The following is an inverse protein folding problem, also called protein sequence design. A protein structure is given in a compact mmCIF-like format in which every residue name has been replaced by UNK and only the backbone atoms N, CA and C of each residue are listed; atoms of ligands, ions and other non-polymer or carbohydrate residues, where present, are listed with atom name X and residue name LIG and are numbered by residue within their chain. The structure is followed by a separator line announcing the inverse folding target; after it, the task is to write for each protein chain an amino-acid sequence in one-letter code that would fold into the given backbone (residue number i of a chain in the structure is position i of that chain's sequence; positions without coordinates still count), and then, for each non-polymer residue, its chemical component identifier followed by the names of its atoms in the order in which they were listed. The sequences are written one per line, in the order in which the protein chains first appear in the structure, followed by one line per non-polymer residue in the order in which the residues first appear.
data_IF_457280720144
#
_entry.id   IF_457280720144
#
_cell.length_a   1.000
_cell.length_b   1.000
_cell.length_c   1.000
_cell.angle_alpha   90.00
_cell.angle_beta   90.00
_cell.angle_gamma   90.00
#
_symmetry.space_group_name_H-M   'P 1'
#
loop_
_entity.id
_entity.type
_entity.pdbx_description
1 polymer ?
#
# COMPACT_ATOMS: atom_id res chain seq x y z
N UNK A 1 25.11 -24.57 -16.13
CA UNK A 1 23.15 -24.38 -15.62
C UNK A 1 22.80 -22.66 -15.57
N UNK A 2 21.31 -22.68 -16.30
CA UNK A 2 20.79 -20.91 -16.06
C UNK A 2 20.32 -21.04 -14.65
N UNK A 3 21.07 -19.70 -14.36
CA UNK A 3 20.65 -19.20 -13.06
C UNK A 3 19.20 -19.54 -13.20
N UNK A 4 18.75 -19.68 -11.97
CA UNK A 4 16.86 -19.46 -11.43
C UNK A 4 16.31 -18.31 -11.73
N UNK A 5 15.15 -17.96 -12.44
CA UNK A 5 14.41 -17.10 -12.73
C UNK A 5 14.11 -15.60 -10.88
N UNK A 6 14.00 -14.91 -11.29
CA UNK A 6 13.91 -13.86 -10.22
C UNK A 6 12.57 -13.34 -10.21
N UNK A 7 11.34 -14.00 -9.43
CA UNK A 7 9.83 -13.49 -9.74
C UNK A 7 9.44 -12.44 -8.32
N UNK A 8 9.36 -11.16 -9.14
CA UNK A 8 9.14 -10.02 -8.33
C UNK A 8 7.75 -10.18 -8.11
N UNK A 9 7.00 -10.19 -6.98
CA UNK A 9 5.37 -10.06 -6.39
C UNK A 9 5.29 -8.37 -6.40
N UNK A 10 5.29 -7.47 -7.20
CA UNK A 10 4.61 -6.24 -7.15
C UNK A 10 3.04 -5.92 -6.56
N UNK A 11 2.85 -5.55 -5.55
CA UNK A 11 1.49 -5.20 -4.93
C UNK A 11 1.20 -4.06 -5.06
N UNK A 12 1.40 -3.31 -6.30
CA UNK A 12 1.35 -1.71 -6.36
C UNK A 12 1.19 -0.70 -4.88
N UNK A 13 1.98 -1.61 -3.80
CA UNK A 13 2.54 -0.38 -2.68
C UNK A 13 3.80 -1.22 -2.48
N UNK A 14 4.20 0.44 -1.71
CA UNK A 14 5.60 0.80 -1.54
C UNK A 14 6.76 -0.23 -1.11
N UNK A 15 6.55 -0.85 -0.20
CA UNK A 15 7.29 -2.04 0.26
C UNK A 15 8.09 -2.77 -1.00
N UNK A 16 6.69 -3.29 -1.56
CA UNK A 16 6.99 -4.36 -2.91
C UNK A 16 7.85 -4.11 -4.24
N UNK A 17 7.50 -2.38 -4.31
CA UNK A 17 7.89 -1.68 -5.56
C UNK A 17 10.04 -1.65 -5.15
N UNK A 18 9.96 -1.13 -3.74
CA UNK A 18 11.56 -0.80 -3.59
C UNK A 18 12.54 -2.49 -3.71
N UNK A 19 10.97 -3.66 -2.96
CA UNK A 19 12.02 -5.27 -3.11
C UNK A 19 12.21 -5.22 -4.51
N UNK A 20 11.47 -5.22 -5.64
CA UNK A 20 11.38 -5.16 -6.55
C UNK A 20 12.75 -4.46 -7.43
N UNK A 21 12.62 -3.28 -7.15
CA UNK A 21 13.61 -2.31 -7.55
C UNK A 21 15.08 -2.83 -6.90
N UNK A 22 15.35 -3.24 -5.55
CA UNK A 22 16.30 -3.81 -5.18
C UNK A 22 16.69 -5.20 -5.90
N UNK A 23 15.51 -6.00 -6.17
CA UNK A 23 16.01 -7.23 -6.43
C UNK A 23 16.62 -7.21 -8.31
N UNK A 24 15.83 -5.99 -9.23
CA UNK A 24 16.63 -5.60 -10.16
C UNK A 24 18.19 -5.02 -10.06
N UNK A 25 18.56 -4.46 -9.42
CA UNK A 25 19.43 -3.85 -9.01
C UNK A 25 20.94 -5.22 -8.41
N UNK A 26 20.03 -6.45 -7.77
CA UNK A 26 20.88 -7.36 -7.49
C UNK A 26 21.41 -8.81 -8.47
N UNK A 27 20.03 -8.82 -8.98
CA UNK A 27 20.12 -9.67 -9.80
C UNK A 27 19.95 -9.85 -11.45
N UNK A 28 19.43 -8.10 -12.00
CA UNK A 28 19.26 -8.01 -13.41
C UNK A 28 20.32 -8.36 -14.36
N UNK A 29 21.86 -8.23 -14.36
CA UNK A 29 22.68 -8.71 -14.58
C UNK A 29 23.03 -10.22 -15.17
N UNK A 30 22.42 -11.12 -14.14
CA UNK A 30 22.69 -12.49 -13.52
C UNK A 30 21.92 -13.01 -13.72
N UNK A 31 20.63 -13.11 -13.55
CA UNK A 31 19.30 -13.70 -13.63
C UNK A 31 18.36 -13.16 -14.60
N UNK A 32 17.58 -14.13 -15.26
CA UNK A 32 15.95 -13.57 -15.64
C UNK A 32 15.18 -13.34 -14.35
N UNK A 33 14.93 -11.47 -14.11
CA UNK A 33 13.91 -11.18 -13.66
C UNK A 33 12.85 -10.74 -14.00
N UNK A 34 12.09 -10.96 -13.24
CA UNK A 34 10.81 -10.82 -13.80
C UNK A 34 9.53 -10.14 -13.00
N UNK A 35 8.53 -9.48 -13.28
CA UNK A 35 7.77 -8.39 -12.31
C UNK A 35 6.29 -8.64 -12.49
N UNK A 36 5.55 -9.49 -11.76
CA UNK A 36 4.26 -9.43 -12.29
C UNK A 36 3.30 -8.89 -10.62
N UNK A 37 2.49 -8.51 -11.41
CA UNK A 37 1.15 -7.89 -10.54
C UNK A 37 -0.11 -8.90 -10.67
N UNK A 38 -1.17 -8.86 -9.77
CA UNK A 38 -2.70 -9.78 -9.79
C UNK A 38 -3.07 -8.43 -9.55
N UNK A 39 -3.99 -7.99 -10.63
CA UNK A 39 -4.79 -6.71 -10.82
C UNK A 39 -6.17 -7.40 -9.89
N UNK A 40 -6.44 -6.19 -9.45
CA UNK A 40 -7.76 -6.15 -8.35
C UNK A 40 -8.46 -5.25 -9.03
N UNK A 41 -9.98 -5.76 -9.22
CA UNK A 41 -10.54 -4.34 -9.28
C UNK A 41 -11.13 -3.51 -8.31
N UNK A 42 -11.28 -4.06 -6.71
CA UNK A 42 -11.48 -3.04 -5.91
C UNK A 42 -10.68 -2.45 -5.36
N UNK A 43 -9.35 -2.52 -5.79
CA UNK A 43 -8.46 -1.95 -5.40
C UNK A 43 -8.44 -0.30 -6.00
N UNK A 44 -8.37 0.58 -5.23
CA UNK A 44 -8.06 1.80 -5.48
C UNK A 44 -7.61 2.58 -6.93
N UNK A 45 -8.11 3.10 -8.36
CA UNK A 45 -7.93 3.80 -9.34
C UNK A 45 -6.71 3.67 -9.87
N UNK A 46 -5.67 4.48 -8.70
CA UNK A 46 -4.24 5.37 -8.78
C UNK A 46 -3.64 4.42 -8.84
N UNK A 47 -3.69 3.31 -8.09
CA UNK A 47 -2.65 2.01 -8.28
C UNK A 47 -2.34 1.92 -9.85
N UNK A 48 -2.92 2.15 -10.89
CA UNK A 48 -2.82 2.02 -11.99
C UNK A 48 -1.53 3.05 -12.03
N UNK A 49 -1.62 4.33 -12.73
CA UNK A 49 -0.91 5.27 -12.22
C UNK A 49 0.55 5.03 -11.76
N UNK A 50 0.00 4.39 -10.56
CA UNK A 50 1.56 4.23 -9.27
C UNK A 50 2.08 2.59 -10.06
N UNK A 51 1.31 1.84 -10.76
CA UNK A 51 2.12 1.13 -11.53
C UNK A 51 3.05 1.34 -12.86
N UNK A 52 2.54 2.26 -13.60
CA UNK A 52 3.27 2.93 -14.75
C UNK A 52 4.35 3.35 -14.47
N UNK A 53 4.45 4.61 -13.37
CA UNK A 53 5.23 5.37 -12.62
C UNK A 53 6.76 4.47 -11.85
N UNK A 54 6.02 3.34 -11.61
CA UNK A 54 7.14 2.00 -11.33
C UNK A 54 7.43 1.08 -12.60
N UNK A 55 7.25 1.21 -13.63
CA UNK A 55 7.79 0.64 -14.82
C UNK A 55 8.58 1.43 -14.94
N UNK A 56 8.50 2.64 -15.73
CA UNK A 56 9.70 3.56 -15.49
C UNK A 56 10.56 3.62 -14.67
N UNK A 57 10.09 3.19 -13.56
CA UNK A 57 11.57 3.19 -12.30
C UNK A 57 12.25 2.06 -12.67
N UNK A 58 11.66 1.01 -13.40
CA UNK A 58 11.85 -0.04 -13.24
C UNK A 58 12.99 -0.36 -14.35
N UNK A 59 12.47 0.54 -15.25
CA UNK A 59 13.09 0.10 -16.83
C UNK A 59 12.50 -0.90 -17.53
N UNK A 60 11.39 -1.66 -17.12
CA UNK A 60 10.76 -2.92 -17.54
C UNK A 60 9.21 -2.86 -16.94
N UNK A 61 8.65 -3.40 -18.04
CA UNK A 61 7.19 -3.89 -18.22
C UNK A 61 6.54 -4.74 -16.94
N UNK A 62 5.40 -4.73 -16.10
CA UNK A 62 5.04 -5.18 -15.42
C UNK A 62 4.10 -6.32 -16.27
N UNK A 63 4.53 -7.56 -16.18
CA UNK A 63 3.29 -8.79 -16.15
C UNK A 63 2.29 -8.44 -15.47
N UNK A 64 0.86 -8.17 -16.20
CA UNK A 64 -0.06 -8.34 -15.24
C UNK A 64 -1.59 -9.12 -15.75
N UNK A 65 -1.35 -9.54 -14.21
CA UNK A 65 -2.41 -11.21 -14.93
C UNK A 65 -3.62 -10.99 -13.85
N UNK A 66 -4.62 -11.43 -14.06
CA UNK A 66 -5.69 -10.95 -13.82
C UNK A 66 -6.94 -12.49 -14.30
N UNK A 67 -7.33 -12.45 -12.89
CA UNK A 67 -8.20 -13.69 -12.74
C UNK A 67 -9.70 -13.17 -13.47
N UNK A 68 -10.54 -14.59 -14.77
CA UNK A 68 -11.24 -13.98 -15.75
C UNK A 68 -12.49 -14.81 -14.61
N UNK A 69 -12.24 -15.57 -13.72
CA UNK A 69 -13.18 -16.59 -13.13
C UNK A 69 -14.39 -15.48 -12.21
N UNK A 70 -13.71 -14.77 -11.46
CA UNK A 70 -14.72 -14.17 -10.77
C UNK A 70 -14.25 -12.46 -11.48
N UNK A 71 -13.67 -12.22 -12.59
CA UNK A 71 -13.61 -10.59 -12.79
C UNK A 71 -12.78 -9.87 -12.28
N UNK A 72 -11.89 -10.65 -11.30
CA UNK A 72 -10.99 -10.02 -10.75
C UNK A 72 -11.60 -9.39 -9.50
N UNK A 73 -12.69 -9.68 -9.17
CA UNK A 73 -13.56 -8.78 -7.79
C UNK A 73 -13.82 -9.66 -7.19
N UNK A 74 -13.20 -9.07 -5.57
CA UNK A 74 -13.37 -9.52 -4.40
C UNK A 74 -14.94 -9.84 -4.11
N UNK A 75 -15.66 -9.24 -4.43
CA UNK A 75 -17.21 -9.31 -4.43
C UNK A 75 -17.82 -10.58 -4.53
N UNK A 76 -17.72 -10.48 -6.31
CA UNK A 76 -18.07 -12.00 -7.30
C UNK A 76 -17.11 -13.22 -6.20
N UNK A 77 -16.21 -12.80 -5.74
CA UNK A 77 -15.41 -14.25 -5.03
C UNK A 77 -16.42 -14.08 -3.20
N UNK A 78 -16.88 -13.12 -2.89
CA UNK A 78 -16.70 -13.52 -1.19
C UNK A 78 -18.48 -14.12 -1.32
N UNK A 79 -19.36 -13.40 -2.88
CA UNK A 79 -20.29 -14.12 -3.35
C UNK A 79 -20.53 -15.16 -4.00
N UNK A 80 -20.05 -15.83 -4.41
CA UNK A 80 -19.59 -17.54 -4.63
C UNK A 80 -18.88 -18.62 -3.60
N UNK A 81 -18.25 -17.85 -3.50
CA UNK A 81 -17.61 -18.62 -1.96
C UNK A 81 -17.99 -18.84 -0.75
N UNK A 82 -18.89 -18.18 -0.54
CA UNK A 82 -20.34 -18.30 0.74
C UNK A 82 -19.65 -17.79 2.26
N UNK A 83 -18.17 -17.00 1.82
CA UNK A 83 -17.67 -16.86 3.13
C UNK A 83 -16.26 -15.08 2.55
N UNK A 84 -16.48 -14.38 3.64
CA UNK A 84 -15.39 -13.22 3.89
C UNK A 84 -13.95 -13.77 4.23
N UNK A 85 -13.66 -13.88 5.12
CA UNK A 85 -12.48 -14.12 5.82
C UNK A 85 -12.99 -15.47 7.24
N UNK A 86 -11.82 -16.16 7.07
CA UNK A 86 -11.93 -17.19 8.29
C UNK A 86 -10.42 -17.70 8.99
N UNK A 87 -10.29 -18.52 9.95
CA UNK A 87 -9.10 -19.07 10.15
C UNK A 87 -8.07 -19.76 9.47
N UNK A 88 -8.48 -19.80 7.94
CA UNK A 88 -7.26 -19.91 6.64
C UNK A 88 -7.16 -18.62 6.27
N UNK A 89 -7.57 -17.93 6.70
CA UNK A 89 -7.28 -16.06 5.30
C UNK A 89 -8.88 -16.05 4.89
N UNK A 90 -8.61 -15.23 3.93
CA UNK A 90 -9.46 -14.78 3.02
C UNK A 90 -9.73 -15.84 1.81
N UNK A 91 -10.90 -16.01 0.98
CA UNK A 91 -10.87 -16.52 0.00
C UNK A 91 -10.21 -15.74 -1.39
N UNK A 92 -10.01 -14.42 -1.33
CA UNK A 92 -10.10 -13.40 -1.80
C UNK A 92 -8.28 -13.27 -2.16
N UNK A 93 -7.99 -13.35 -1.60
CA UNK A 93 -6.46 -13.78 -0.98
C UNK A 93 -5.82 -15.09 -1.59
N UNK A 94 -6.68 -16.04 -1.35
CA UNK A 94 -6.13 -17.30 -2.03
C UNK A 94 -6.87 -17.25 -3.36
N UNK A 95 -7.75 -17.25 -3.55
CA UNK A 95 -8.20 -17.34 -5.65
C UNK A 95 -7.19 -16.15 -6.64
N UNK A 96 -7.70 -14.99 -6.09
CA UNK A 96 -7.21 -13.54 -6.94
C UNK A 96 -5.88 -13.38 -6.50
N UNK A 97 -4.95 -13.56 -5.44
CA UNK A 97 -3.65 -13.65 -5.54
C UNK A 97 -3.17 -14.78 -6.02
N UNK A 98 -2.49 -15.76 -4.55
CA UNK A 98 -1.99 -16.80 -4.76
C UNK A 98 -2.07 -18.04 -5.70
N UNK A 99 -2.91 -18.21 -6.33
CA UNK A 99 -3.37 -19.36 -7.34
C UNK A 99 -3.42 -18.53 -8.43
N UNK A 100 -3.63 -17.62 -8.82
CA UNK A 100 -3.52 -16.76 -10.11
C UNK A 100 -1.58 -16.60 -10.15
N UNK A 101 -1.34 -16.09 -9.43
CA UNK A 101 0.03 -16.44 -9.31
C UNK A 101 1.01 -17.44 -9.44
N UNK A 102 0.43 -18.44 -8.78
CA UNK A 102 1.17 -19.86 -9.25
C UNK A 102 0.66 -20.43 -10.44
N UNK A 103 -0.53 -19.95 -11.18
CA UNK A 103 -0.57 -20.08 -12.50
C UNK A 103 0.79 -19.91 -13.61
N UNK A 104 1.47 -18.85 -13.08
CA UNK A 104 2.33 -18.33 -13.43
C UNK A 104 3.98 -18.53 -13.31
N UNK A 105 4.15 -19.27 -12.25
CA UNK A 105 5.07 -19.88 -11.97
C UNK A 105 5.93 -21.07 -12.64
N UNK A 106 7.33 -21.25 -12.54
CA UNK A 106 7.91 -22.28 -12.83
C UNK A 106 8.68 -22.95 -12.02
N UNK A 107 8.66 -24.69 -11.63
CA UNK A 107 9.59 -25.12 -10.70
C UNK A 107 10.74 -24.48 -10.84
N UNK A 108 11.39 -23.95 -9.57
CA UNK A 108 12.68 -23.72 -9.05
C UNK A 108 12.61 -22.05 -9.56
N UNK A 109 11.93 -21.08 -9.67
CA UNK A 109 11.73 -19.74 -9.56
C UNK A 109 11.66 -19.15 -7.77
N UNK A 110 12.75 -18.16 -8.11
CA UNK A 110 13.19 -17.66 -6.23
C UNK A 110 12.26 -17.13 -6.42
N UNK A 111 10.95 -16.46 -5.36
CA UNK A 111 10.20 -15.68 -5.24
C UNK A 111 10.69 -14.47 -4.27
N UNK A 112 10.37 -12.80 -5.19
CA UNK A 112 10.52 -12.01 -4.13
C UNK A 112 9.66 -11.32 -3.65
N UNK A 113 9.66 -11.18 -1.91
CA UNK A 113 8.52 -10.73 -1.43
C UNK A 113 8.98 -9.03 -0.86
N UNK A 114 8.24 -8.27 -0.74
CA UNK A 114 8.25 -7.05 -0.18
C UNK A 114 7.66 -6.97 1.55
N UNK A 115 7.94 -7.68 2.25
CA UNK A 115 7.66 -7.88 3.33
C UNK A 115 9.30 -7.25 3.99
N UNK A 116 8.63 -6.36 4.77
CA UNK A 116 9.63 -5.23 5.56
C UNK A 116 10.05 -5.77 6.81
N UNK A 117 11.25 -4.91 7.23
CA UNK A 117 12.25 -5.45 8.54
C UNK A 117 11.22 -5.82 9.48
N UNK A 118 10.00 -5.14 9.89
CA UNK A 118 8.77 -5.47 10.69
C UNK A 118 8.29 -6.99 10.83
N UNK A 119 8.28 -7.35 9.32
CA UNK A 119 7.76 -8.65 8.91
C UNK A 119 9.28 -10.08 9.18
N UNK A 120 9.97 -9.87 9.61
CA UNK A 120 10.81 -11.07 9.28
C UNK A 120 10.41 -12.34 9.75
N UNK A 121 9.54 -12.34 11.32
CA UNK A 121 8.50 -13.88 11.54
C UNK A 121 7.86 -14.41 10.45
N UNK A 122 7.30 -13.69 9.37
CA UNK A 122 6.12 -14.22 8.28
C UNK A 122 7.36 -14.43 7.20
N UNK A 123 8.15 -14.34 7.21
CA UNK A 123 9.28 -14.94 6.07
C UNK A 123 9.02 -16.04 6.55
N UNK A 124 9.86 -16.28 8.05
CA UNK A 124 10.44 -17.31 8.62
C UNK A 124 9.20 -18.53 8.60
N UNK A 125 7.83 -18.11 9.30
CA UNK A 125 6.56 -19.09 8.72
C UNK A 125 6.57 -19.25 7.80
N UNK A 126 6.99 -18.72 6.43
CA UNK A 126 6.62 -19.26 4.72
C UNK A 126 7.35 -20.07 4.56
N UNK A 127 8.78 -20.02 5.07
CA UNK A 127 10.04 -20.22 4.95
C UNK A 127 9.55 -22.21 5.25
N UNK A 128 9.65 -22.32 6.39
CA UNK A 128 9.44 -23.14 7.48
C UNK A 128 7.98 -24.09 6.44
N UNK A 129 6.97 -23.48 6.38
CA UNK A 129 5.63 -24.10 5.55
C UNK A 129 5.85 -24.25 4.35
N UNK A 130 6.67 -24.16 3.26
CA UNK A 130 7.14 -24.07 1.88
C UNK A 130 8.26 -24.35 1.53
N UNK A 131 9.30 -25.59 2.13
CA UNK A 131 10.58 -25.53 2.00
C UNK A 131 11.03 -25.85 0.23
N UNK A 132 10.12 -26.31 -0.55
CA UNK A 132 9.96 -26.26 -1.51
C UNK A 132 9.73 -25.01 -2.65
N UNK A 133 9.68 -23.76 -2.29
CA UNK A 133 9.36 -22.71 -2.51
C UNK A 133 10.60 -21.72 -2.21
N UNK A 134 11.15 -21.46 -2.71
CA UNK A 134 12.14 -20.17 -2.65
C UNK A 134 11.90 -19.29 -2.50
N UNK A 135 12.54 -18.40 -1.57
CA UNK A 135 11.93 -16.83 -1.62
C UNK A 135 12.70 -15.95 -0.78
N UNK A 136 13.02 -14.71 -1.44
CA UNK A 136 13.76 -13.65 -0.69
C UNK A 136 13.14 -12.49 -0.57
N UNK A 137 13.88 -11.69 0.93
CA UNK A 137 13.03 -10.57 0.72
C UNK A 137 14.10 -9.56 1.23
N UNK A 138 14.85 -8.89 0.32
CA UNK A 138 15.39 -7.69 0.44
C UNK A 138 15.38 -6.63 1.11
N UNK A 139 14.13 -6.33 1.72
CA UNK A 139 13.86 -5.29 2.34
C UNK A 139 14.30 -5.69 4.16
N UNK A 140 14.19 -6.86 4.06
CA UNK A 140 14.25 -7.88 6.16
C UNK A 140 15.66 -7.54 5.82
N UNK A 141 16.82 -7.95 4.57
CA UNK A 141 18.15 -8.11 4.42
C UNK A 141 18.56 -7.02 4.88
N UNK A 142 18.24 -5.95 4.14
CA UNK A 142 18.59 -4.38 4.22
C UNK A 142 17.76 -3.74 5.63
N UNK A 143 17.15 -4.06 6.38
CA UNK A 143 16.42 -3.74 7.33
C UNK A 143 15.53 -2.64 7.08
N UNK A 144 15.17 -2.58 5.97
CA UNK A 144 13.87 -1.33 5.49
C UNK A 144 12.89 -1.53 6.54
N UNK A 145 12.09 -0.82 6.67
CA UNK A 145 10.90 -0.30 7.07
C UNK A 145 9.67 -0.40 6.09
N UNK A 146 8.71 0.29 6.76
CA UNK A 146 7.78 0.37 5.89
C UNK A 146 7.44 2.10 5.06
N UNK A 147 8.37 2.94 6.39
CA UNK A 147 8.28 4.78 6.47
C UNK A 147 9.59 4.76 5.36
N UNK A 148 10.90 3.81 5.19
CA UNK A 148 11.44 4.02 4.73
C UNK A 148 11.36 4.07 3.09
N UNK A 149 10.66 2.91 2.89
CA UNK A 149 10.19 2.13 1.41
C UNK A 149 9.34 3.23 0.70
N UNK A 150 8.23 4.50 1.50
CA UNK A 150 7.71 5.51 0.92
C UNK A 150 8.76 6.55 1.29
N UNK A 151 9.58 6.95 1.72
CA UNK A 151 10.86 8.15 1.43
C UNK A 151 11.57 7.38 0.03
N UNK A 152 12.03 6.17 -0.01
CA UNK A 152 12.72 6.29 -1.40
C UNK A 152 11.39 6.27 -2.52
N UNK A 153 10.43 6.17 -2.70
CA UNK A 153 9.66 6.27 -3.82
C UNK A 153 9.53 8.19 -3.73
N UNK A 154 8.99 8.36 -2.90
CA UNK A 154 8.80 10.05 -2.60
C UNK A 154 10.48 10.67 -3.17
N UNK A 155 11.27 10.03 -3.13
CA UNK A 155 13.21 10.34 -3.56
C UNK A 155 13.25 9.85 -5.06
N UNK A 156 12.86 8.93 -5.66
CA UNK A 156 12.42 8.37 -6.73
C UNK A 156 11.71 9.14 -7.67
N UNK A 157 11.28 10.38 -7.16
CA UNK A 157 10.47 11.16 -7.52
C UNK A 157 8.41 10.51 -8.05
N UNK A 158 8.54 9.28 -7.51
CA UNK A 158 6.86 8.90 -8.03
C UNK A 158 6.26 9.09 -6.46
N UNK A 159 5.10 9.95 -6.87
CA UNK A 159 3.78 9.86 -5.86
C UNK A 159 3.55 8.44 -5.11
N UNK A 160 3.38 8.75 -4.42
CA UNK A 160 2.61 7.36 -3.40
C UNK A 160 1.52 7.39 -3.84
N UNK A 161 0.91 5.83 -3.98
CA UNK A 161 -1.00 5.87 -4.03
C UNK A 161 -1.37 6.69 -3.52
N UNK A 162 -3.02 6.79 -3.63
CA UNK A 162 -3.56 7.68 -2.95
C UNK A 162 -3.86 7.27 -1.48
N UNK A 163 -4.02 5.96 -1.62
CA UNK A 163 -4.59 5.29 -0.27
C UNK A 163 -3.24 5.42 1.02
N UNK A 164 -2.00 5.86 0.36
CA UNK A 164 -1.10 6.32 1.45
C UNK A 164 -1.16 7.43 1.93
N UNK A 165 -1.28 8.64 0.88
CA UNK A 165 -2.15 9.47 0.49
C UNK A 165 -3.18 10.58 1.24
N UNK A 166 -4.11 9.66 1.74
CA UNK A 166 -5.32 9.87 2.67
C UNK A 166 -4.94 8.44 4.09
N UNK A 167 -3.54 8.47 4.45
CA UNK A 167 -3.32 7.57 5.93
C UNK A 167 -3.47 6.36 5.66
N UNK A 168 -3.70 5.98 4.62
CA UNK A 168 -3.84 4.33 5.07
C UNK A 168 -2.56 3.55 4.92
N UNK A 169 -2.18 2.60 5.62
CA UNK A 169 -1.06 1.80 6.08
C UNK A 169 -0.62 1.02 4.52
N UNK A 170 -1.43 0.78 3.83
CA UNK A 170 -1.42 0.13 2.28
C UNK A 170 -2.64 0.65 1.57
N UNK A 171 -2.19 0.09 -0.17
CA UNK A 171 -2.57 0.33 -1.11
C UNK A 171 -3.31 -1.02 -1.06
N UNK A 172 -3.91 -1.47 -0.66
CA UNK A 172 -5.10 -2.74 -1.07
C UNK A 172 -6.50 -2.01 -1.23
N UNK A 173 -7.05 -3.43 -1.62
CA UNK A 173 -8.50 -3.48 -2.04
C UNK A 173 -9.07 -2.37 -0.75
N UNK A 174 -10.11 -1.01 -1.28
CA UNK A 174 -11.22 -0.55 -0.48
C UNK A 174 -11.79 -1.34 -0.03
N UNK A 175 -12.13 -1.17 1.74
CA UNK A 175 -12.78 -2.17 2.33
C UNK A 175 -12.24 -3.73 2.73
N UNK A 176 -10.94 -3.66 2.69
CA UNK A 176 -10.25 -4.99 2.48
C UNK A 176 -10.95 -5.99 4.11
N UNK A 177 -11.07 -7.15 4.11
CA UNK A 177 -11.92 -7.86 4.88
C UNK A 177 -10.70 -8.02 5.78
N UNK A 178 -9.58 -7.99 5.66
CA UNK A 178 -8.36 -7.89 6.63
C UNK A 178 -8.30 -6.89 7.82
N UNK A 179 -8.44 -5.71 7.24
CA UNK A 179 -8.90 -4.52 8.01
C UNK A 179 -9.54 -4.60 9.48
N UNK A 180 -9.01 -3.69 10.41
CA UNK A 180 -9.94 -3.46 11.60
C UNK A 180 -10.93 -2.93 11.60
N UNK A 181 -11.71 -2.50 13.05
CA UNK A 181 -12.80 -1.63 13.09
C UNK A 181 -12.26 -0.06 12.83
N UNK A 182 -11.37 0.05 13.26
CA UNK A 182 -10.77 1.41 12.78
C UNK A 182 -10.51 2.00 11.12
N UNK A 183 -9.95 1.28 10.62
CA UNK A 183 -10.20 1.04 9.40
C UNK A 183 -11.79 1.19 8.95
N UNK A 184 -12.07 0.12 8.96
CA UNK A 184 -13.78 -0.04 8.30
C UNK A 184 -14.64 1.52 8.74
N UNK A 185 -14.35 2.16 9.97
CA UNK A 185 -14.77 3.03 10.08
C UNK A 185 -14.32 4.81 8.97
N UNK A 186 -12.95 4.00 8.84
CA UNK A 186 -12.39 5.18 7.85
C UNK A 186 -12.61 4.98 6.45
N UNK A 187 -13.00 3.89 6.37
CA UNK A 187 -13.53 3.57 4.90
C UNK A 187 -14.87 4.10 4.76
N UNK A 188 -15.74 3.85 5.87
CA UNK A 188 -17.29 4.38 6.09
C UNK A 188 -17.52 5.90 5.42
N UNK A 189 -16.30 6.78 6.00
CA UNK A 189 -16.04 8.09 5.68
C UNK A 189 -15.68 8.68 4.64
N UNK A 190 -14.63 7.64 3.99
CA UNK A 190 -13.83 8.12 2.75
C UNK A 190 -14.38 7.52 1.55
N UNK A 191 -15.05 6.46 1.73
CA UNK A 191 -15.54 5.68 0.27
C UNK A 191 -16.61 4.82 1.04
N UNK A 192 -17.97 5.64 0.91
CA UNK A 192 -19.15 5.32 1.69
C UNK A 192 -19.76 4.01 0.72
N UNK A 193 -19.71 3.79 -0.93
CA UNK A 193 -20.04 3.69 -1.81
C UNK A 193 -20.01 1.88 -1.75
N UNK A 194 -18.50 2.07 -1.21
CA UNK A 194 -17.49 0.50 -1.59
C UNK A 194 -17.79 0.19 0.02
N UNK A 195 -18.28 0.89 1.22
CA UNK A 195 -18.47 0.52 2.32
C UNK A 195 -19.57 -0.37 2.13
N UNK A 196 -20.79 0.18 1.70
CA UNK A 196 -22.10 0.20 1.93
C UNK A 196 -22.25 -1.46 1.21
N UNK A 197 -21.54 -1.23 -0.58
CA UNK A 197 -21.42 -2.63 -1.14
C UNK A 197 -20.58 -3.94 -0.18
N UNK A 198 -19.93 -3.89 0.78
CA UNK A 198 -19.49 -4.85 1.41
C UNK A 198 -20.88 -4.83 2.62
N UNK A 199 -21.21 -4.27 3.22
CA UNK A 199 -22.17 -4.18 4.10
C UNK A 199 -23.33 -5.41 3.12
N UNK A 200 -23.68 -4.70 2.22
CA UNK A 200 -24.59 -6.45 1.63
C UNK A 200 -24.35 -7.03 1.38
N UNK A 201 -23.39 -7.84 1.40
CA UNK A 201 -22.17 -8.42 1.08
C UNK A 201 -22.57 -9.56 2.38
N UNK A 202 -22.60 -8.95 3.80
CA UNK A 202 -22.65 -9.33 4.72
C UNK A 202 -24.19 -9.77 5.11
N UNK A 203 -24.93 -8.76 4.67
CA UNK A 203 -26.59 -9.38 4.47
C UNK A 203 -26.85 -10.33 4.14
N UNK A 204 -26.65 -10.60 2.73
CA UNK A 204 -26.72 -11.55 1.86
C UNK A 204 -25.80 -13.07 2.54
N UNK A 205 -24.88 -13.04 3.10
CA UNK A 205 -23.96 -14.07 3.78
C UNK A 205 -24.63 -14.47 5.06
N UNK A 206 -25.26 -13.50 5.88
CA UNK A 206 -25.43 -13.56 7.60
C UNK A 206 -24.36 -13.47 8.21
N UNK A 207 -24.86 -14.09 9.53
CA UNK A 207 -23.81 -13.65 10.81
C UNK A 207 -22.56 -14.17 10.90
N UNK A 208 -22.28 -15.14 9.90
CA UNK A 208 -21.18 -15.63 9.98
C UNK A 208 -19.65 -15.37 8.81
N UNK A 209 -20.65 -14.10 7.68
CA UNK A 209 -19.39 -12.83 6.82
C UNK A 209 -19.29 -11.90 8.14
N UNK A 210 -19.82 -11.99 9.53
CA UNK A 210 -19.31 -10.78 10.28
C UNK A 210 -17.54 -10.47 10.81
N UNK A 211 -17.66 -9.59 10.64
CA UNK A 211 -15.42 -9.54 10.39
C UNK A 211 -14.98 -9.12 11.82
N UNK A 212 -15.55 -8.49 12.97
CA UNK A 212 -15.32 -7.92 14.25
C UNK A 212 -16.31 -8.82 15.26
N UNK A 213 -16.04 -8.66 16.31
CA UNK A 213 -16.65 -8.97 17.39
C UNK A 213 -16.47 -7.89 18.71
N UNK A 214 -17.58 -8.25 19.04
CA UNK A 214 -17.63 -6.96 20.74
C UNK A 214 -16.51 -7.70 21.53
N UNK A 215 -15.78 -6.35 21.90
CA UNK A 215 -14.86 -6.90 23.43
C UNK A 215 -15.40 -7.46 24.45
N UNK A 216 -16.33 -7.09 24.86
CA UNK A 216 -17.09 -7.64 26.32
C UNK A 216 -17.78 -8.93 26.04
N UNK A 217 -18.84 -8.74 25.41
CA UNK A 217 -19.78 -10.40 24.60
C UNK A 217 -19.23 -11.46 24.28
N UNK A 218 -18.22 -11.10 22.64
CA UNK A 218 -17.32 -12.00 22.12
C UNK A 218 -18.55 -11.98 21.09
N UNK A 219 -19.39 -11.59 20.74
CA UNK A 219 -20.43 -11.58 19.75
C UNK A 219 -20.12 -11.32 18.68
N UNK A 220 -20.17 -11.74 17.39
CA UNK A 220 -20.47 -10.72 16.15
C UNK A 220 -20.66 -9.74 16.04
N UNK A 221 -20.87 -8.93 14.97
CA UNK A 221 -22.00 -8.04 14.88
C UNK A 221 -21.71 -7.75 13.27
N UNK A 222 -22.25 -6.87 12.39
CA UNK A 222 -22.66 -6.74 10.88
C UNK A 222 -21.66 -5.03 11.08
N UNK A 223 -20.93 -4.92 10.04
CA UNK A 223 -20.47 -3.38 9.59
C UNK A 223 -21.94 -2.63 9.38
N UNK A 224 -23.09 -2.58 9.34
CA UNK A 224 -24.18 -2.28 9.63
C UNK A 224 -23.87 -1.78 11.45
N UNK A 225 -23.76 -2.48 11.87
CA UNK A 225 -23.70 -2.00 12.98
C UNK A 225 -22.37 -1.83 13.98
N UNK A 226 -21.59 -1.22 12.77
CA UNK A 226 -19.99 -0.41 13.56
C UNK A 226 -20.57 0.38 14.05
N UNK A 227 -20.30 0.65 15.59
CA UNK A 227 -20.38 1.53 16.28
C UNK A 227 -19.29 2.69 15.98
N UNK A 228 -19.40 3.81 16.58
CA UNK A 228 -18.32 5.29 17.05
C UNK A 228 -17.26 4.41 17.41
N UNK A 229 -16.04 5.33 16.99
CA UNK A 229 -15.10 4.96 17.57
C UNK A 229 -13.99 5.70 16.99
N UNK A 230 -12.31 5.56 17.29
CA UNK A 230 -11.33 6.02 16.90
C UNK A 230 -11.14 5.52 15.38
N UNK A 231 -11.33 6.32 14.48
CA UNK A 231 -10.66 5.90 13.19
C UNK A 231 -9.66 6.18 12.95
N UNK A 232 -9.00 5.00 11.85
CA UNK A 232 -7.60 5.16 11.95
C UNK A 232 -7.11 5.16 10.50
N UNK A 233 -6.32 6.42 10.45
CA UNK A 233 -5.30 6.71 9.46
C UNK A 233 -4.07 7.33 10.08
N UNK A 234 -3.12 6.57 9.33
CA UNK A 234 -2.06 7.01 9.77
C UNK A 234 -0.85 8.07 8.67
N UNK A 235 -1.70 9.41 9.18
CA UNK A 235 -1.64 10.60 8.41
C UNK A 235 -0.17 11.37 8.97
N UNK A 236 0.71 10.59 9.37
CA UNK A 236 2.26 10.68 9.00
C UNK A 236 2.72 11.31 8.00
N UNK A 237 3.67 12.11 7.95
CA UNK A 237 4.42 11.93 7.13
C UNK A 237 5.72 10.65 6.86
N UNK A 238 5.82 10.33 5.82
CA UNK A 238 7.13 9.10 5.68
C UNK A 238 8.44 9.21 6.36
N UNK A 239 9.27 9.15 7.53
CA UNK A 239 10.51 9.62 8.03
C UNK A 239 11.49 8.46 7.18
N UNK A 240 12.55 9.17 6.94
CA UNK A 240 13.24 8.71 6.83
C UNK A 240 14.49 7.75 7.64
N UNK A 241 15.10 6.30 7.63
CA UNK A 241 15.70 5.93 8.32
C UNK A 241 17.39 6.36 7.92
N UNK A 242 17.92 5.31 8.95
CA UNK A 242 19.56 5.87 8.81
C UNK A 242 19.68 4.67 7.23
N UNK A 243 19.07 3.29 7.54
CA UNK A 243 19.29 1.92 6.66
C UNK A 243 18.35 2.61 4.84
N UNK A 244 17.89 3.57 4.81
CA UNK A 244 17.21 3.88 3.53
C UNK A 244 18.14 4.25 2.69
N UNK A 245 19.06 5.34 3.29
CA UNK A 245 20.50 6.11 2.44
C UNK A 245 21.19 4.62 1.96
N UNK A 246 21.77 3.89 2.70
CA UNK A 246 22.42 3.04 2.46
C UNK A 246 21.78 1.78 1.59
N UNK A 247 20.29 1.59 1.55
CA UNK A 247 19.81 0.70 0.43
C UNK A 247 19.97 1.41 -0.61
N UNK A 248 19.53 2.81 -0.88
CA UNK A 248 19.35 3.54 -1.99
C UNK A 248 20.87 3.55 -2.55
N UNK A 249 22.05 3.44 -2.18
CA UNK A 249 23.22 2.91 -2.85
C UNK A 249 23.56 2.19 -4.00
N UNK A 250 22.44 0.87 -3.25
CA UNK A 250 22.67 -0.46 -4.49
C UNK A 250 22.08 -0.27 -5.81
N UNK A 251 21.23 1.07 -5.75
CA UNK A 251 20.97 1.35 -7.42
C UNK A 251 21.57 2.43 -7.94
N UNK A 252 21.52 3.69 -6.94
CA UNK A 252 22.17 4.58 -7.23
C UNK A 252 23.20 4.49 -8.89
N UNK A 253 23.09 5.18 -9.88
CA UNK A 253 24.62 4.63 -10.53
C UNK A 253 26.03 5.25 -10.47
N UNK A 254 26.38 4.64 -10.76
CA UNK A 254 27.91 5.11 -9.60
C UNK A 254 28.57 6.51 -10.49
N UNK A 255 27.95 6.87 -11.38
CA UNK A 255 27.93 8.39 -11.67
C UNK A 255 26.80 9.04 -12.36
N UNK A 256 26.12 10.12 -11.35
CA UNK A 256 25.28 11.06 -11.65
C UNK A 256 25.60 12.16 -12.20
N UNK A 257 25.61 12.54 -13.78
CA UNK A 257 26.01 13.82 -13.90
C UNK A 257 25.37 14.89 -12.90
N UNK A 258 26.09 16.11 -12.69
CA UNK A 258 25.69 17.43 -11.53
C UNK A 258 24.25 17.53 -11.94
N UNK A 259 23.20 18.08 -11.26
CA UNK A 259 22.25 18.46 -11.34
C UNK A 259 22.30 19.31 -12.08
N UNK A 260 21.61 19.47 -13.02
CA UNK A 260 20.94 20.65 -14.06
C UNK A 260 20.30 21.45 -13.76
N UNK A 261 20.64 22.57 -14.00
CA UNK A 261 20.32 24.06 -13.62
C UNK A 261 18.65 24.11 -13.37
N UNK A 262 17.49 22.98 -13.62
CA UNK A 262 16.27 23.41 -13.56
C UNK A 262 15.76 22.82 -12.43
N UNK A 263 16.41 22.74 -11.60
CA UNK A 263 16.00 22.39 -9.95
C UNK A 263 15.41 23.38 -9.37
N UNK A 264 15.62 24.67 -10.24
CA UNK A 264 15.74 25.88 -9.29
C UNK A 264 14.14 25.88 -9.65
N UNK A 265 13.15 25.01 -10.04
CA UNK A 265 11.87 25.47 -10.25
C UNK A 265 11.05 24.72 -9.16
N UNK A 266 11.41 22.99 -8.00
CA UNK A 266 11.17 22.72 -7.17
C UNK A 266 11.30 23.50 -5.95
N UNK A 267 12.23 23.96 -5.75
CA UNK A 267 12.90 25.27 -4.42
C UNK A 267 11.81 26.14 -4.26
N UNK A 268 10.93 27.14 -5.79
CA UNK A 268 9.41 28.04 -5.55
C UNK A 268 8.56 27.39 -5.34
N UNK A 269 8.18 25.44 -5.29
CA UNK A 269 6.83 25.27 -5.04
C UNK A 269 6.87 25.09 -3.44
N UNK A 270 7.66 24.80 -2.63
CA UNK A 270 7.97 24.90 -0.81
C UNK A 270 7.81 26.04 -0.77
N UNK A 271 8.45 27.05 -1.31
CA UNK A 271 8.08 28.81 -0.75
C UNK A 271 6.75 29.33 -1.33
N UNK A 272 5.97 28.61 -2.09
CA UNK A 272 4.97 29.44 -2.15
C UNK A 272 3.54 28.95 -1.39
N UNK A 273 3.99 27.49 -0.94
CA UNK A 273 3.44 26.79 -0.17
C UNK A 273 3.04 27.59 1.50
N UNK A 274 4.72 27.81 1.89
CA UNK A 274 4.80 28.50 3.24
C UNK A 274 4.30 29.85 3.11
N UNK A 275 4.00 30.66 1.78
CA UNK A 275 4.10 31.78 1.92
C UNK A 275 1.98 31.84 2.25
N UNK A 276 1.50 31.06 1.51
CA UNK A 276 -0.09 31.06 1.77
C UNK A 276 -0.56 30.82 3.42
N UNK A 277 0.61 29.57 3.65
CA UNK A 277 -0.39 29.16 5.68
C UNK A 277 0.01 30.51 6.41
N UNK A 278 1.54 31.58 6.41
CA UNK A 278 1.44 31.97 7.41
C UNK A 278 0.80 33.39 6.85
N UNK A 279 0.25 33.89 5.49
CA UNK A 279 -0.85 34.86 4.74
C UNK A 279 -2.60 35.03 5.92
N UNK A 280 -2.97 33.18 6.00
CA UNK A 280 -4.44 33.06 6.51
C UNK A 280 -3.87 33.10 7.99
N UNK A 281 -2.79 33.21 8.25
CA UNK A 281 -2.59 33.39 10.04
C UNK A 281 -2.96 34.92 10.36
N UNK A 282 -1.83 35.32 9.80
CA UNK A 282 -2.00 36.83 9.96
C UNK A 282 -3.40 37.21 9.67
N UNK A 283 -4.07 37.34 8.64
CA UNK A 283 -6.10 37.22 8.24
C UNK A 283 -6.52 36.95 9.61
N UNK A 284 -6.06 35.58 10.23
CA UNK A 284 -7.13 35.52 11.59
C UNK A 284 -7.38 36.04 12.22
N UNK A 285 -6.07 36.52 12.56
CA UNK A 285 -5.71 37.28 13.88
C UNK A 285 -5.61 39.03 14.05
N UNK A 286 -6.33 39.45 12.69
CA UNK A 286 -6.38 40.88 12.52
C UNK A 286 -7.58 40.86 12.44
N UNK A 287 -8.57 40.18 11.98
CA UNK A 287 -10.09 39.83 12.02
C UNK A 287 -10.43 40.15 13.84
N UNK A 288 -9.96 38.78 14.34
CA UNK A 288 -9.91 38.85 15.98
C UNK A 288 -9.62 40.02 16.72
N UNK A 289 -9.06 40.87 16.11
CA UNK A 289 -8.72 42.20 16.78
C UNK A 289 -9.49 43.43 16.45
N UNK A 290 -9.68 43.76 15.56
CA UNK A 290 -11.24 44.81 14.71
C UNK A 290 -12.64 44.15 15.21
N UNK A 291 -13.12 43.06 15.26
CA UNK A 291 -13.80 43.05 15.72
C UNK A 291 -14.06 42.73 17.64
N UNK A 292 -13.02 43.10 18.24
CA UNK A 292 -12.66 43.48 19.87
C UNK A 292 -12.94 44.69 19.97
N UNK A 293 -12.60 45.72 18.90
CA UNK A 293 -12.62 47.40 18.87
C UNK A 293 -13.42 47.53 18.83
N UNK A 294 -14.76 47.18 17.32
CA UNK A 294 -15.85 47.24 17.42
C UNK A 294 -16.96 47.06 18.55
N UNK A 295 -16.60 46.06 19.96
CA UNK A 295 -17.67 46.03 21.04
C UNK A 295 -17.18 46.64 22.17
N UNK A 296 -16.44 47.23 22.09
CA UNK A 296 -15.79 48.24 22.85
C UNK A 296 -16.10 49.72 22.78
N UNK A 297 -16.44 50.31 21.66
CA UNK A 297 -16.54 51.30 21.21
C UNK A 297 -18.61 51.30 21.14
N UNK A 298 -19.28 50.39 21.89
CA UNK A 298 -20.54 50.21 21.91
C UNK A 298 -20.94 50.37 23.16
N UNK A 299 -20.72 50.71 24.20
CA UNK A 299 -20.57 50.64 25.43
C UNK A 299 -20.68 52.37 25.95
#
# INVERSE_FOLDING_TARGET
MKNPRIVCQFSSGAASAVATKLALAQYGETHDVQIINAFLANEHKDNRRFLADCQDWFGQEIVQLRDEKYGADIIQVFRRERYMKGLRGAPCTKLLKRRLLDTWKNPGDVMVFGYTAEEADRLEDFRERNPDRPVVAPLIEMGLGKEDCKAMILRAGIALPAMYLKGYDNANCIGCVKGGEGYFRAIREDFPVEFEEICKVQDELGPGSYLHRNRKTNERFSLRELGDGPVRRNEALPACSFFCEIAEQVFVPKERPPPDTQDLITLKACRIFERKTRCSQSEKKMRHYDDHRKSVRKK
#
